data_IF_579697375476
#
_entry.id   IF_579697375476
#
_cell.length_a   1.000
_cell.length_b   1.000
_cell.length_c   1.000
_cell.angle_alpha   90.00
_cell.angle_beta   90.00
_cell.angle_gamma   90.00
#
_symmetry.space_group_name_H-M   'P 1'
#
loop_
_entity.id
_entity.type
_entity.pdbx_description
1 polymer ?
#
# COMPACT_ATOMS: atom_id res chain seq x y z
N UNK A 1 10.40 1.04 14.69
CA UNK A 1 8.95 1.14 15.70
C UNK A 1 8.48 0.55 14.76
N UNK A 2 7.96 1.29 13.15
CA UNK A 2 7.05 0.98 12.49
C UNK A 2 6.83 -0.58 11.65
N UNK A 3 8.43 -1.22 11.57
CA UNK A 3 8.32 -2.39 11.32
C UNK A 3 8.44 -3.01 12.26
N UNK A 4 9.03 -2.86 13.51
CA UNK A 4 9.27 -4.21 15.20
C UNK A 4 8.01 -3.87 15.53
N UNK A 5 6.98 -2.87 15.49
CA UNK A 5 5.59 -3.13 15.76
C UNK A 5 4.65 -4.13 14.99
N UNK A 6 5.02 -4.38 13.76
CA UNK A 6 4.42 -5.58 12.57
C UNK A 6 3.22 -4.05 12.24
N UNK A 7 3.38 -3.03 11.70
CA UNK A 7 2.41 -2.22 10.78
C UNK A 7 2.09 -3.44 9.77
N UNK A 8 0.91 -3.70 9.64
CA UNK A 8 0.59 -4.30 8.28
C UNK A 8 0.41 -3.54 6.74
N UNK A 9 -0.47 -1.91 7.31
CA UNK A 9 -0.86 -1.74 6.05
C UNK A 9 -0.23 0.29 6.74
N UNK A 10 0.54 0.96 5.44
CA UNK A 10 0.21 2.58 6.08
C UNK A 10 -0.18 3.39 4.99
N UNK A 11 -0.89 4.15 5.68
CA UNK A 11 -1.59 4.72 4.51
C UNK A 11 -1.24 6.34 4.61
N UNK A 12 -0.82 6.81 3.06
CA UNK A 12 -0.41 8.30 3.17
C UNK A 12 -0.96 9.27 1.50
N UNK A 13 -1.35 10.39 2.42
CA UNK A 13 -1.28 11.41 1.27
C UNK A 13 -0.43 12.26 0.14
N UNK A 14 -0.86 13.29 0.37
CA UNK A 14 0.30 14.29 -0.08
C UNK A 14 0.83 14.39 -1.62
N UNK A 15 1.45 13.25 -2.41
CA UNK A 15 1.54 12.94 -3.89
C UNK A 15 0.13 12.71 -4.13
N UNK A 16 -0.44 13.74 -5.30
CA UNK A 16 -1.97 13.78 -6.30
C UNK A 16 -1.71 12.53 -7.18
N UNK A 17 -1.52 11.36 -6.44
CA UNK A 17 -1.74 9.89 -7.58
C UNK A 17 -1.94 8.95 -6.27
N UNK A 18 -2.06 8.03 -6.76
CA UNK A 18 -1.98 6.47 -6.46
C UNK A 18 -1.73 5.74 -6.45
N UNK A 19 -1.06 5.01 -5.25
CA UNK A 19 0.59 4.25 -6.11
C UNK A 19 0.75 3.16 -4.81
N UNK A 20 0.69 2.03 -4.74
CA UNK A 20 0.96 0.67 -4.14
C UNK A 20 2.15 0.12 -3.98
N UNK A 21 2.59 0.18 -3.07
CA UNK A 21 3.94 -1.31 -2.83
C UNK A 21 3.63 -2.76 -2.45
N UNK A 22 4.88 -3.26 -3.21
CA UNK A 22 4.95 -4.34 -1.94
C UNK A 22 5.28 -4.29 -0.83
N UNK A 23 4.79 -5.10 0.08
CA UNK A 23 5.98 -4.72 1.76
C UNK A 23 7.54 -4.50 1.55
N UNK A 24 7.50 -3.50 1.89
CA UNK A 24 8.76 -2.82 1.85
C UNK A 24 9.76 -2.27 3.43
N UNK A 25 10.92 -3.16 3.71
CA UNK A 25 11.65 -1.95 4.34
C UNK A 25 13.18 -1.41 4.13
N UNK A 26 13.42 -0.61 4.69
CA UNK A 26 14.46 0.42 3.94
C UNK A 26 15.09 0.33 2.46
N UNK A 27 13.86 0.52 1.79
CA UNK A 27 13.77 0.52 0.19
C UNK A 27 13.89 -0.70 -0.22
N UNK A 28 13.63 -1.48 0.33
CA UNK A 28 13.81 -3.28 -0.16
C UNK A 28 12.78 -3.78 -0.40
N UNK A 29 12.18 -4.98 -1.10
CA UNK A 29 11.13 -5.74 -0.74
C UNK A 29 11.63 -6.94 0.37
N UNK A 30 10.67 -6.68 1.24
CA UNK A 30 10.88 -7.52 2.72
C UNK A 30 9.36 -8.09 3.15
N UNK A 31 9.04 -9.18 3.30
CA UNK A 31 7.60 -10.17 3.41
C UNK A 31 7.48 -9.58 4.92
N UNK A 32 8.13 -9.08 5.55
CA UNK A 32 7.56 -8.75 6.97
C UNK A 32 7.52 -6.98 7.50
N UNK A 33 7.85 -6.52 5.70
CA UNK A 33 7.57 -5.16 5.98
C UNK A 33 6.41 -4.56 5.61
N UNK A 34 5.43 -3.64 6.32
CA UNK A 34 4.81 -2.56 5.87
C UNK A 34 4.46 -3.01 4.31
N UNK A 35 2.58 -3.06 3.69
CA UNK A 35 2.48 -2.54 2.48
C UNK A 35 2.40 -0.80 2.98
N UNK A 36 3.14 -0.44 2.09
CA UNK A 36 2.96 1.24 1.68
C UNK A 36 1.49 1.78 0.74
N UNK A 37 0.74 2.35 0.82
CA UNK A 37 -0.85 2.45 -0.09
C UNK A 37 -0.16 4.34 -0.08
N UNK A 38 -0.06 5.35 -1.02
CA UNK A 38 -0.35 6.46 -1.56
C UNK A 38 -1.59 6.70 -2.17
N UNK A 39 -2.32 7.52 -1.09
CA UNK A 39 -3.55 8.20 -1.56
C UNK A 39 -4.38 9.08 -1.38
N UNK A 40 -3.68 10.03 -2.46
CA UNK A 40 -3.01 11.73 -1.84
C UNK A 40 -4.15 11.97 -2.90
N UNK A 41 -5.15 11.44 -4.37
CA UNK A 41 -5.56 11.42 -5.22
C UNK A 41 -6.92 11.56 -4.87
N UNK A 42 -7.21 12.92 -3.94
CA UNK A 42 -8.82 13.15 -3.41
C UNK A 42 -9.73 14.34 -4.09
N UNK A 43 -8.71 15.04 -5.66
CA UNK A 43 -9.39 15.48 -6.27
C UNK A 43 -9.01 17.37 -6.04
N UNK A 44 -8.18 17.97 -5.33
CA UNK A 44 -7.98 19.07 -5.11
C UNK A 44 -7.39 19.60 -6.35
N UNK A 45 -7.64 21.37 -5.98
CA UNK A 45 -7.35 21.99 -7.62
C UNK A 45 -6.21 22.25 -7.85
N UNK A 46 -4.76 21.91 -7.21
CA UNK A 46 -3.38 21.86 -7.64
C UNK A 46 -3.60 20.44 -8.66
N UNK A 47 -4.48 19.82 -8.84
CA UNK A 47 -4.34 18.53 -9.80
C UNK A 47 -3.55 17.08 -9.71
N UNK A 48 -3.70 16.31 -10.73
CA UNK A 48 -2.32 15.32 -10.46
C UNK A 48 -1.25 14.92 -10.89
N UNK A 49 -0.68 14.84 -9.57
CA UNK A 49 0.87 14.39 -10.02
C UNK A 49 1.15 13.43 -11.17
N UNK A 50 1.54 13.28 -12.76
CA UNK A 50 1.30 12.69 -13.49
C UNK A 50 2.80 11.96 -13.82
N UNK A 51 3.95 12.42 -13.26
CA UNK A 51 5.52 12.46 -13.46
C UNK A 51 5.73 11.44 -11.93
N UNK A 52 6.19 9.77 -12.95
CA UNK A 52 6.73 9.12 -11.83
C UNK A 52 8.03 8.70 -12.21
N UNK A 53 8.89 7.97 -11.16
CA UNK A 53 10.33 7.40 -11.65
C UNK A 53 10.03 6.28 -12.65
N UNK A 54 11.26 6.20 -13.20
CA UNK A 54 11.34 5.67 -14.68
C UNK A 54 12.75 5.11 -14.65
N UNK A 55 13.09 3.41 -14.89
CA UNK A 55 12.21 2.94 -14.72
C UNK A 55 11.32 2.44 -13.33
N UNK A 56 9.94 1.95 -13.40
CA UNK A 56 9.20 1.83 -12.24
C UNK A 56 9.89 1.06 -11.40
N UNK A 57 10.21 1.33 -10.23
CA UNK A 57 10.84 0.71 -9.32
C UNK A 57 10.09 -0.65 -8.57
N UNK A 58 10.89 -1.98 -8.78
CA UNK A 58 10.29 -3.28 -8.71
C UNK A 58 9.49 -3.33 -7.26
N UNK A 59 9.74 -2.36 -6.16
CA UNK A 59 9.05 -2.21 -5.02
C UNK A 59 7.43 -1.77 -5.02
N UNK A 60 7.28 -1.02 -6.34
CA UNK A 60 5.89 0.42 -6.64
C UNK A 60 5.36 -1.37 -8.03
N UNK A 61 4.22 -1.52 -7.09
CA UNK A 61 3.42 -3.09 -7.96
C UNK A 61 2.25 -1.83 -8.78
N UNK A 62 1.82 -1.14 -8.29
CA UNK A 62 0.61 -0.04 -9.34
C UNK A 62 0.47 0.98 -8.91
N UNK A 63 0.58 2.17 -9.69
CA UNK A 63 0.91 3.55 -9.95
C UNK A 63 -0.11 4.09 -10.68
N UNK A 64 -0.72 5.17 -10.18
CA UNK A 64 -1.47 5.93 -11.47
C UNK A 64 -1.76 7.34 -11.17
N UNK A 65 -1.95 8.30 -12.15
CA UNK A 65 -2.39 9.60 -11.82
C UNK A 65 -4.18 9.77 -12.38
N UNK A 66 -5.32 9.54 -11.57
CA UNK A 66 -6.02 9.33 -11.35
C UNK A 66 -6.86 9.56 -10.19
N UNK A 67 -7.88 10.58 -9.97
CA UNK A 67 -9.11 10.72 -8.81
C UNK A 67 -9.37 9.83 -8.15
N UNK A 68 -9.59 9.25 -6.78
CA UNK A 68 -10.20 8.30 -6.74
C UNK A 68 -10.22 7.94 -5.03
N UNK A 69 -10.45 7.15 -4.38
CA UNK A 69 -10.72 6.54 -3.25
C UNK A 69 -10.72 5.06 -2.82
N UNK A 70 -10.29 4.70 -1.60
CA UNK A 70 -9.48 3.92 -1.30
C UNK A 70 -10.79 3.20 -0.15
N UNK A 71 -10.87 1.59 -0.06
CA UNK A 71 -11.53 1.16 0.69
C UNK A 71 -10.99 -0.36 1.36
N UNK A 72 -10.89 -0.32 2.55
CA UNK A 72 -10.39 -1.53 3.30
C UNK A 72 -11.46 -2.38 4.09
N UNK A 73 -11.43 -3.57 3.95
CA UNK A 73 -12.74 -4.35 4.06
C UNK A 73 -11.79 -5.28 5.29
N UNK A 74 -11.94 -4.70 6.43
CA UNK A 74 -11.04 -6.31 7.02
C UNK A 74 -12.16 -7.29 7.55
N UNK A 75 -11.75 -8.52 7.19
CA UNK A 75 -12.72 -9.69 7.26
C UNK A 75 -12.14 -10.17 8.48
N UNK A 76 -11.02 -10.75 8.96
CA UNK A 76 -11.47 -10.92 9.96
C UNK A 76 -9.73 -10.71 10.31
N UNK A 77 -9.42 -11.68 11.62
CA UNK A 77 -8.18 -11.29 12.53
C UNK A 77 -6.74 -11.84 11.46
N UNK A 78 -6.94 -12.51 10.34
CA UNK A 78 -5.82 -12.59 9.11
C UNK A 78 -6.13 -11.81 8.21
N UNK A 79 -7.51 -11.26 7.60
CA UNK A 79 -7.30 -11.31 6.47
C UNK A 79 -7.59 -9.65 6.33
N UNK A 80 -7.63 -8.60 5.45
CA UNK A 80 -8.50 -7.75 5.29
C UNK A 80 -8.32 -7.51 3.43
N UNK A 81 -9.23 -6.52 3.31
CA UNK A 81 -9.33 -6.45 1.64
C UNK A 81 -9.37 -4.78 1.24
N UNK A 82 -8.21 -4.61 0.40
CA UNK A 82 -7.63 -3.27 0.03
C UNK A 82 -8.35 -3.23 -1.42
N UNK A 83 -9.02 -2.19 -1.72
CA UNK A 83 -10.05 -1.70 -3.38
C UNK A 83 -9.18 -0.01 -3.27
N UNK A 84 -9.26 0.28 -4.19
CA UNK A 84 -8.60 1.45 -5.12
C UNK A 84 -9.80 1.87 -6.15
N UNK A 85 -10.77 2.63 -6.14
CA UNK A 85 -11.77 3.10 -6.94
C UNK A 85 -11.34 4.34 -8.04
N UNK A 86 -11.42 4.77 -9.06
CA UNK A 86 -11.30 5.59 -9.80
C UNK A 86 -12.62 6.51 -9.46
N UNK A 87 -12.47 7.54 -9.49
CA UNK A 87 -13.63 8.53 -9.51
C UNK A 87 -14.51 8.88 -10.88
N UNK A 88 -13.65 8.31 -12.39
CA UNK A 88 -14.21 8.74 -13.81
C UNK A 88 -15.17 6.99 -14.27
N UNK A 89 -14.51 6.60 -13.37
CA UNK A 89 -15.45 4.68 -13.92
C UNK A 89 -16.95 4.91 -13.50
N UNK A 90 -17.46 4.87 -14.72
CA UNK A 90 -18.77 4.43 -15.13
C UNK A 90 -19.54 3.28 -13.89
N UNK A 91 -18.29 2.64 -13.70
CA UNK A 91 -18.75 1.28 -12.80
C UNK A 91 -18.05 1.17 -11.41
N UNK A 92 -18.98 0.82 -10.44
CA UNK A 92 -17.90 0.29 -8.71
C UNK A 92 -17.22 -0.63 -8.94
N UNK A 93 -16.39 -1.13 -9.80
CA UNK A 93 -15.71 -1.87 -10.18
C UNK A 93 -13.94 -1.28 -9.88
N UNK A 94 -13.21 -1.92 -8.89
CA UNK A 94 -11.82 -1.05 -8.14
C UNK A 94 -11.11 -1.55 -9.17
N UNK A 95 -10.18 -0.54 -9.73
CA UNK A 95 -8.96 -0.41 -10.44
C UNK A 95 -7.87 -0.85 -10.00
N UNK A 96 -7.48 -1.08 -8.90
CA UNK A 96 -6.44 -1.80 -7.85
C UNK A 96 -7.07 -2.54 -6.96
N UNK A 97 -6.53 -3.76 -6.42
CA UNK A 97 -7.08 -4.52 -5.37
C UNK A 97 -6.48 -6.00 -5.26
N UNK A 98 -6.21 -5.94 -3.69
CA UNK A 98 -5.38 -6.97 -3.09
C UNK A 98 -5.98 -7.02 -1.58
N UNK A 99 -5.69 -8.48 -1.29
CA UNK A 99 -5.75 -9.21 -0.27
C UNK A 99 -4.50 -9.29 0.71
N UNK A 100 -4.85 -8.66 1.92
CA UNK A 100 -4.07 -7.93 2.94
C UNK A 100 -3.55 -9.42 3.87
N UNK A 101 -2.66 -10.43 4.08
CA UNK A 101 -2.22 -11.07 5.09
C UNK A 101 -1.77 -10.54 6.11
N UNK A 102 -2.14 -10.89 7.74
CA UNK A 102 -1.48 -10.04 8.78
C UNK A 102 -0.76 -10.52 9.16
N UNK A 103 0.79 -9.45 9.40
CA UNK A 103 1.77 -10.28 10.21
C UNK A 103 2.14 -11.04 11.36
N UNK A 104 0.79 -10.52 11.98
CA UNK A 104 0.62 -10.97 13.70
C UNK A 104 0.06 -12.37 13.30
N UNK A 105 -0.15 -13.14 12.29
CA UNK A 105 -0.61 -14.36 12.22
C UNK A 105 0.87 -15.41 11.33
N UNK A 106 1.49 -14.40 10.86
CA UNK A 106 2.63 -14.84 10.23
C UNK A 106 4.01 -15.29 11.78
N UNK A 107 4.37 -16.26 11.94
CA UNK A 107 5.32 -16.48 12.68
C UNK A 107 6.43 -16.35 11.85
N UNK A 108 6.99 -16.51 10.91
CA UNK A 108 8.00 -16.32 10.37
C UNK A 108 8.68 -14.70 10.23
N UNK A 109 7.49 -13.51 10.40
CA UNK A 109 7.76 -12.27 10.57
C UNK A 109 8.04 -11.82 12.21
N UNK A 110 7.92 -13.00 13.18
CA UNK A 110 7.92 -12.94 14.73
C UNK A 110 9.99 -13.38 14.71
N UNK A 111 10.17 -14.41 14.09
CA UNK A 111 11.78 -14.52 14.41
C UNK A 111 12.72 -13.89 13.78
N UNK A 112 12.28 -13.56 12.17
CA UNK A 112 13.22 -12.85 11.66
C UNK A 112 13.38 -10.72 12.41
N UNK A 113 12.55 -10.54 13.37
CA UNK A 113 12.88 -9.55 13.99
C UNK A 113 14.03 -9.86 15.54
N UNK A 114 13.96 -10.93 15.33
CA UNK A 114 15.14 -11.39 16.50
C UNK A 114 17.03 -10.76 15.83
N UNK A 115 16.86 -10.69 14.50
CA UNK A 115 17.98 -11.82 13.79
C UNK A 115 18.17 -10.32 13.21
N UNK A 116 17.36 -9.20 12.70
CA UNK A 116 17.76 -8.28 12.45
C UNK A 116 18.19 -7.13 13.61
N UNK A 117 17.95 -7.61 15.09
CA UNK A 117 18.28 -6.46 16.40
C UNK A 117 20.01 -6.42 16.13
N UNK A 118 20.75 -7.16 15.81
CA UNK A 118 22.28 -7.50 16.05
C UNK A 118 22.84 -7.14 14.51
#
# INVERSE_FOLDING_TARGET
LIYEARVDIVFAGHVHAYERFIRVYDGKADNCGPVYITIGDGGNREGLAGRFIDPQPKISIFREASFGHGQLEVANSTHAHWTWHRNDDNQSAPADSVWLTSLASDSTCISTMLDKQH
#
